data_IF_737529113322
#
_entry.id   IF_737529113322
#
_cell.length_a   1.000
_cell.length_b   1.000
_cell.length_c   1.000
_cell.angle_alpha   90.00
_cell.angle_beta   90.00
_cell.angle_gamma   90.00
#
_symmetry.space_group_name_H-M   'P 1'
#
loop_
_entity.id
_entity.type
_entity.pdbx_description
1 polymer ?
#
# COMPACT_ATOMS: atom_id res chain seq x y z
N UNK A 1 -52.16 -48.48 57.31
CA UNK A 1 -51.77 -49.04 55.78
C UNK A 1 -51.48 -47.05 55.39
N UNK A 2 -50.16 -47.16 55.14
CA UNK A 2 -49.83 -46.18 54.72
C UNK A 2 -49.51 -45.93 53.13
N UNK A 3 -49.77 -44.95 52.44
CA UNK A 3 -49.97 -44.55 51.22
C UNK A 3 -48.67 -43.59 51.00
N UNK A 4 -47.39 -43.66 50.37
CA UNK A 4 -46.47 -43.18 50.46
C UNK A 4 -46.76 -42.22 49.07
N UNK A 5 -46.94 -40.90 49.54
CA UNK A 5 -46.96 -39.91 48.51
C UNK A 5 -45.45 -39.71 47.58
N UNK A 6 -45.04 -40.14 46.76
CA UNK A 6 -43.38 -40.26 45.59
C UNK A 6 -43.65 -38.77 45.45
N UNK A 7 -42.86 -37.55 44.96
CA UNK A 7 -42.79 -35.83 45.05
C UNK A 7 -41.84 -36.30 43.73
N UNK A 8 -42.26 -36.20 42.86
CA UNK A 8 -41.42 -36.51 41.68
C UNK A 8 -41.15 -34.69 41.51
N UNK A 9 -40.14 -34.38 41.81
CA UNK A 9 -39.37 -32.95 41.59
C UNK A 9 -38.35 -32.68 39.71
N UNK A 10 -38.81 -32.44 39.01
CA UNK A 10 -39.09 -32.16 37.95
C UNK A 10 -37.66 -30.51 37.63
N UNK A 11 -36.63 -31.05 37.61
CA UNK A 11 -35.44 -30.24 37.51
C UNK A 11 -35.30 -29.78 35.83
N UNK A 12 -36.22 -28.57 35.38
CA UNK A 12 -35.90 -27.85 34.25
C UNK A 12 -34.51 -27.46 34.22
N UNK A 13 -33.74 -27.63 33.39
CA UNK A 13 -32.29 -27.25 33.29
C UNK A 13 -32.74 -26.28 32.02
N UNK A 14 -32.58 -24.85 32.27
CA UNK A 14 -32.92 -23.99 31.29
C UNK A 14 -31.73 -24.01 30.49
N UNK A 15 -31.23 -24.53 29.75
CA UNK A 15 -29.70 -24.19 28.67
C UNK A 15 -30.11 -23.15 28.09
N UNK A 16 -29.71 -21.71 28.80
CA UNK A 16 -29.32 -20.20 28.36
C UNK A 16 -28.50 -20.77 26.88
N UNK A 17 -28.68 -20.77 25.74
CA UNK A 17 -28.06 -20.66 24.44
C UNK A 17 -27.35 -19.50 24.65
N UNK A 18 -26.26 -19.56 24.98
CA UNK A 18 -25.20 -18.40 24.46
C UNK A 18 -25.00 -18.15 23.42
N UNK A 19 -25.81 -17.26 22.86
CA UNK A 19 -25.66 -17.24 21.19
C UNK A 19 -23.99 -16.54 21.49
N UNK A 20 -23.40 -16.87 20.91
CA UNK A 20 -21.75 -16.58 20.22
C UNK A 20 -21.74 -15.84 19.23
N UNK A 21 -22.26 -14.66 19.54
CA UNK A 21 -22.03 -13.18 18.26
C UNK A 21 -20.50 -13.57 17.70
N UNK A 22 -20.36 -13.62 16.68
CA UNK A 22 -19.02 -13.37 16.06
C UNK A 22 -18.35 -12.20 15.76
N UNK A 23 -17.49 -11.85 16.48
CA UNK A 23 -17.31 -10.31 15.57
C UNK A 23 -17.41 -10.33 14.61
N UNK A 24 -18.25 -8.81 14.51
CA UNK A 24 -17.83 -8.46 12.86
C UNK A 24 -16.57 -8.52 12.39
N UNK A 25 -16.47 -8.91 11.39
CA UNK A 25 -15.75 -8.58 9.98
C UNK A 25 -15.71 -7.02 9.61
N UNK A 26 -14.11 -7.06 9.37
CA UNK A 26 -13.49 -6.07 8.03
C UNK A 26 -13.10 -7.02 7.25
N UNK A 27 -13.92 -6.78 6.45
CA UNK A 27 -13.67 -6.92 4.60
C UNK A 27 -12.70 -6.65 3.90
N UNK A 28 -11.50 -6.96 4.02
CA UNK A 28 -10.14 -6.18 2.92
C UNK A 28 -9.98 -7.00 2.31
N UNK A 29 -10.33 -6.03 0.68
CA UNK A 29 -9.55 -6.60 -0.69
C UNK A 29 -8.20 -5.97 -0.45
N UNK A 30 -7.38 -7.12 -0.68
CA UNK A 30 -6.12 -7.14 -0.51
C UNK A 30 -4.86 -7.82 -2.07
N UNK A 31 -3.88 -7.77 -2.21
CA UNK A 31 -2.88 -8.35 -3.08
C UNK A 31 -2.73 -9.88 -2.58
N UNK A 32 -2.25 -10.50 -2.91
CA UNK A 32 -1.69 -11.66 -2.27
C UNK A 32 -0.24 -11.53 -2.16
N UNK A 33 0.04 -10.98 -3.40
CA UNK A 33 1.89 -10.96 -3.41
C UNK A 33 2.06 -9.45 -3.78
N UNK A 34 2.00 -8.94 -2.96
CA UNK A 34 2.44 -7.38 -2.91
C UNK A 34 3.27 -6.42 -2.06
N UNK A 35 4.50 -6.87 -1.62
CA UNK A 35 5.12 -6.62 -0.73
C UNK A 35 5.77 -5.54 -0.95
N UNK A 36 5.53 -3.90 -0.12
CA UNK A 36 5.59 -4.05 1.53
C UNK A 36 4.01 -3.89 1.74
N UNK A 37 3.17 -4.00 0.83
CA UNK A 37 1.49 -3.75 1.57
C UNK A 37 0.83 -4.71 1.72
N UNK A 38 1.15 -6.14 1.15
CA UNK A 38 0.66 -7.27 1.76
C UNK A 38 0.85 -8.24 0.89
N UNK A 39 0.49 -9.38 1.53
CA UNK A 39 0.83 -10.71 1.29
C UNK A 39 -0.21 -11.84 1.81
N UNK A 40 -0.39 -13.09 1.39
CA UNK A 40 -1.26 -14.20 1.68
C UNK A 40 -0.82 -14.69 3.45
N UNK A 41 0.75 -14.24 3.64
CA UNK A 41 1.16 -14.74 4.55
C UNK A 41 0.65 -13.22 5.65
N UNK A 42 0.33 -12.33 5.29
CA UNK A 42 -0.27 -11.22 6.20
C UNK A 42 0.91 -10.22 6.83
N UNK A 43 1.91 -10.37 6.20
CA UNK A 43 3.45 -9.96 6.33
C UNK A 43 3.19 -7.84 5.77
N UNK A 44 2.81 -7.46 5.16
CA UNK A 44 2.71 -6.27 4.45
C UNK A 44 1.99 -5.31 5.85
N UNK A 45 2.73 -4.02 5.63
CA UNK A 45 2.34 -2.76 6.00
C UNK A 45 0.92 -2.67 6.62
N UNK A 46 -0.14 -2.80 5.29
CA UNK A 46 -1.47 -3.03 5.41
C UNK A 46 -1.78 -3.97 6.09
N UNK A 47 -1.59 -4.95 5.98
CA UNK A 47 -1.88 -5.99 6.43
C UNK A 47 -2.02 -5.29 8.21
N UNK A 48 -0.95 -5.32 8.91
CA UNK A 48 -0.82 -4.94 9.92
C UNK A 48 -1.35 -3.71 10.40
N UNK A 49 -1.79 -2.37 9.48
CA UNK A 49 -2.83 -1.38 9.91
C UNK A 49 -4.22 -2.11 9.69
N UNK A 50 -4.81 -2.59 8.78
CA UNK A 50 -5.80 -3.33 8.94
C UNK A 50 -6.06 -3.93 10.46
N UNK A 51 -5.47 -5.06 10.82
CA UNK A 51 -5.61 -5.70 11.98
C UNK A 51 -5.82 -4.59 13.25
N UNK A 52 -4.66 -3.22 12.98
CA UNK A 52 -4.76 -2.36 13.94
C UNK A 52 -6.40 -1.44 13.88
N UNK A 53 -6.49 -1.11 13.31
CA UNK A 53 -7.96 -0.82 12.94
C UNK A 53 -9.20 -1.73 13.01
N UNK A 54 -9.32 -3.13 12.82
CA UNK A 54 -10.15 -3.91 12.76
C UNK A 54 -10.14 -4.01 14.74
N UNK A 55 -9.19 -4.27 14.99
CA UNK A 55 -8.95 -4.43 16.52
C UNK A 55 -9.56 -3.13 17.29
N UNK A 56 -9.16 -2.18 17.49
CA UNK A 56 -9.63 -0.81 17.86
C UNK A 56 -11.38 -1.09 17.46
N UNK A 57 -12.16 -1.28 16.22
CA UNK A 57 -13.51 -1.72 16.47
C UNK A 57 -13.98 -2.47 16.46
N UNK A 58 -13.29 -3.39 17.56
CA UNK A 58 -14.01 -4.53 17.95
C UNK A 58 -14.43 -5.60 16.64
N UNK A 59 -13.66 -5.40 15.90
CA UNK A 59 -13.92 -6.35 14.61
C UNK A 59 -12.22 -7.08 14.40
N UNK A 60 -13.09 -8.42 13.35
CA UNK A 60 -11.95 -8.87 12.68
C UNK A 60 -11.21 -9.07 11.58
N UNK A 61 -9.77 -9.10 11.16
CA UNK A 61 -9.51 -8.84 9.66
C UNK A 61 -10.23 -10.01 9.21
N UNK A 62 -10.97 -10.06 7.77
CA UNK A 62 -11.25 -11.13 6.48
C UNK A 62 -10.62 -10.58 5.55
N UNK A 63 -9.85 -11.33 5.05
CA UNK A 63 -9.07 -10.95 3.48
C UNK A 63 -10.22 -11.34 2.01
N UNK A 64 -10.06 -10.56 1.36
CA UNK A 64 -10.44 -11.29 -0.08
C UNK A 64 -9.13 -10.79 -1.12
N UNK A 65 -8.26 -11.88 -1.75
CA UNK A 65 -7.62 -11.92 -2.09
C UNK A 65 -7.56 -11.74 -3.39
N UNK A 66 -6.74 -10.95 -4.27
CA UNK A 66 -7.04 -10.77 -5.67
C UNK A 66 -5.74 -9.61 -6.07
N UNK A 67 -5.08 -10.44 -7.10
CA UNK A 67 -4.30 -9.61 -7.78
C UNK A 67 -4.57 -8.00 -8.35
N UNK A 68 -3.79 -7.18 -7.42
CA UNK A 68 -4.42 -5.44 -7.79
C UNK A 68 -3.85 -5.11 -9.37
N UNK A 69 -4.63 -5.48 -9.91
CA UNK A 69 -4.13 -5.08 -11.28
C UNK A 69 -5.87 -4.90 -12.53
N UNK A 70 -5.38 -4.22 -13.65
CA UNK A 70 -6.78 -4.40 -14.18
C UNK A 70 -7.88 -4.03 -14.02
N UNK A 71 -8.79 -4.38 -13.80
CA UNK A 71 -10.56 -4.38 -13.16
C UNK A 71 -10.53 -5.00 -11.89
N UNK A 72 -9.57 -4.77 -10.81
CA UNK A 72 -9.42 -5.07 -9.46
C UNK A 72 -10.14 -4.43 -8.63
N UNK A 73 -10.68 -3.06 -8.87
CA UNK A 73 -12.33 -2.15 -7.81
C UNK A 73 -13.42 -3.13 -8.50
N UNK A 74 -13.83 -2.91 -10.06
CA UNK A 74 -14.76 -4.01 -10.22
C UNK A 74 -14.88 -5.73 -9.73
N UNK A 75 -13.74 -6.15 -9.79
CA UNK A 75 -13.64 -7.07 -8.95
C UNK A 75 -14.02 -7.51 -7.57
N UNK A 76 -13.98 -6.47 -6.53
CA UNK A 76 -13.97 -6.52 -5.28
C UNK A 76 -14.64 -5.58 -4.66
N UNK A 77 -14.20 -4.34 -4.64
CA UNK A 77 -15.21 -3.57 -3.80
C UNK A 77 -16.05 -3.02 -4.30
N UNK A 78 -16.05 -3.05 -6.15
CA UNK A 78 -17.42 -2.52 -6.06
C UNK A 78 -18.66 -3.42 -6.43
N UNK A 79 -17.95 -4.72 -6.57
CA UNK A 79 -18.51 -6.07 -6.48
C UNK A 79 -19.24 -6.51 -4.76
N UNK A 80 -18.48 -5.57 -3.99
CA UNK A 80 -19.31 -5.64 -2.43
C UNK A 80 -18.34 -7.32 -2.04
N UNK A 81 -17.82 -7.26 -2.23
CA UNK A 81 -17.02 -9.10 -1.75
C UNK A 81 -16.54 -8.27 -0.80
N UNK A 82 -15.84 -6.92 -0.31
CA UNK A 82 -14.94 -6.23 0.73
C UNK A 82 -15.60 -5.00 0.66
N UNK A 83 -14.88 -4.61 1.91
CA UNK A 83 -15.10 -3.19 2.70
C UNK A 83 -14.54 -2.37 2.16
N UNK A 84 -12.93 -2.68 2.37
CA UNK A 84 -11.88 -1.85 2.47
C UNK A 84 -11.37 -2.25 1.36
N UNK A 85 -10.33 -1.30 0.69
CA UNK A 85 -8.90 -1.12 0.05
C UNK A 85 -7.86 -0.26 0.93
N UNK A 86 -6.45 -0.55 1.31
CA UNK A 86 -6.03 0.16 2.06
C UNK A 86 -5.04 1.16 1.24
N UNK A 87 -4.62 0.76 0.56
CA UNK A 87 -3.73 1.93 -0.45
C UNK A 87 -4.52 2.32 -1.33
N UNK A 88 -4.94 3.67 -1.49
CA UNK A 88 -5.87 4.21 -2.72
C UNK A 88 -4.96 5.99 -2.85
N UNK A 89 -4.56 6.23 -4.04
CA UNK A 89 -4.66 7.38 -4.29
C UNK A 89 -5.80 8.43 -4.47
N UNK A 90 -5.81 9.83 -4.19
CA UNK A 90 -6.56 10.67 -4.68
C UNK A 90 -7.11 10.59 -6.15
N UNK A 91 -8.21 10.99 -6.37
CA UNK A 91 -8.76 11.09 -8.05
C UNK A 91 -9.07 9.82 -8.59
N UNK A 92 -9.00 8.52 -7.48
CA UNK A 92 -10.01 7.25 -8.35
C UNK A 92 -11.66 7.51 -8.14
N UNK A 93 -12.30 7.83 -9.04
CA UNK A 93 -13.93 7.22 -9.24
C UNK A 93 -14.39 6.20 -8.43
N UNK A 94 -14.06 5.03 -8.35
CA UNK A 94 -14.61 3.90 -7.99
C UNK A 94 -14.53 3.91 -6.59
N UNK A 95 -13.94 4.93 -5.61
CA UNK A 95 -14.00 4.95 -4.35
C UNK A 95 -13.77 5.90 -3.41
N UNK A 96 -14.69 6.26 -2.37
CA UNK A 96 -14.17 7.13 -1.49
C UNK A 96 -13.56 7.22 -0.87
N UNK A 97 -12.67 7.25 -0.77
CA UNK A 97 -11.14 7.98 0.41
C UNK A 97 -11.12 8.57 1.67
N UNK A 98 -10.73 8.21 2.29
CA UNK A 98 -10.71 8.73 3.98
C UNK A 98 -9.07 10.00 3.56
N UNK A 99 -9.17 10.55 4.89
CA UNK A 99 -8.09 11.74 4.64
C UNK A 99 -6.89 10.57 4.07
N UNK A 100 -5.64 11.16 4.06
CA UNK A 100 -4.51 9.99 3.76
C UNK A 100 -3.83 9.83 5.09
N UNK A 101 -3.42 8.43 5.44
CA UNK A 101 -2.56 8.38 6.46
C UNK A 101 -1.21 8.78 5.92
N UNK A 102 -1.00 8.44 4.70
CA UNK A 102 0.67 8.55 4.92
C UNK A 102 0.90 9.40 3.66
N UNK A 103 1.95 10.62 3.18
CA UNK A 103 2.76 11.04 1.89
C UNK A 103 3.60 10.29 1.56
N UNK A 104 3.92 9.88 0.33
CA UNK A 104 4.77 9.17 -0.32
C UNK A 104 5.12 9.63 -1.90
N UNK A 105 6.61 9.61 -2.24
CA UNK A 105 6.96 10.19 -3.11
C UNK A 105 7.62 9.43 -3.99
N UNK A 106 8.01 8.74 -5.45
CA UNK A 106 9.36 8.39 -5.87
C UNK A 106 10.07 8.41 -5.22
N UNK A 107 11.47 7.84 -5.33
CA UNK A 107 12.81 7.84 -5.16
C UNK A 107 14.04 7.40 -5.91
N UNK A 108 15.26 8.34 -6.15
CA UNK A 108 16.25 7.58 -6.36
C UNK A 108 16.80 6.40 -5.56
N UNK A 109 17.10 5.03 -5.89
CA UNK A 109 17.53 4.51 -5.14
C UNK A 109 19.35 3.84 -6.20
N UNK A 110 20.24 3.79 -5.51
CA UNK A 110 21.39 3.26 -5.93
C UNK A 110 22.42 3.03 -4.93
N UNK A 111 23.14 2.29 -5.45
CA UNK A 111 24.71 1.62 -4.20
C UNK A 111 25.20 2.80 -3.62
N UNK A 112 25.16 2.42 -2.45
CA UNK A 112 25.92 3.66 -1.59
C UNK A 112 27.31 3.96 -1.85
N UNK A 113 28.16 2.70 -2.29
CA UNK A 113 29.74 2.87 -3.00
C UNK A 113 29.81 4.02 -4.06
N UNK A 114 28.57 4.41 -4.90
CA UNK A 114 28.78 5.50 -5.83
C UNK A 114 28.30 7.11 -5.40
N UNK A 115 27.98 6.81 -4.08
CA UNK A 115 28.05 8.71 -3.58
C UNK A 115 27.10 9.28 -4.85
N UNK A 116 25.73 8.79 -5.10
CA UNK A 116 24.98 9.75 -6.06
C UNK A 116 24.72 10.72 -5.78
N UNK A 117 23.58 10.43 -5.04
CA UNK A 117 22.76 11.48 -4.08
C UNK A 117 22.10 12.41 -5.07
N UNK A 118 21.73 11.62 -5.80
CA UNK A 118 20.71 12.06 -6.49
C UNK A 118 19.24 12.37 -6.08
N UNK A 119 18.88 13.21 -6.12
CA UNK A 119 17.30 13.79 -6.04
C UNK A 119 16.21 14.77 -6.97
N UNK A 120 16.89 15.12 -7.69
CA UNK A 120 15.96 15.90 -9.21
C UNK A 120 16.49 14.95 -10.36
N UNK A 121 15.29 15.31 -11.10
CA UNK A 121 15.04 14.11 -12.47
C UNK A 121 15.62 15.59 -13.38
N UNK A 122 16.27 16.63 -13.44
CA UNK A 122 17.39 17.26 -14.11
C UNK A 122 18.34 17.32 -13.53
N UNK A 123 18.69 16.49 -12.82
CA UNK A 123 20.34 16.12 -12.42
C UNK A 123 21.17 15.88 -14.22
N UNK A 124 21.95 16.66 -14.00
CA UNK A 124 22.86 16.36 -15.70
C UNK A 124 23.22 14.95 -15.57
N UNK A 125 23.70 14.06 -14.87
CA UNK A 125 24.59 12.86 -14.53
C UNK A 125 23.49 12.02 -14.83
N UNK A 126 21.92 12.23 -14.86
CA UNK A 126 21.31 10.84 -15.46
C UNK A 126 21.64 10.69 -16.98
N UNK A 127 22.14 11.57 -17.66
CA UNK A 127 21.96 11.55 -19.41
C UNK A 127 23.06 10.35 -19.63
N UNK A 128 23.64 10.03 -18.80
CA UNK A 128 25.03 9.40 -18.58
C UNK A 128 24.99 7.66 -17.92
N UNK A 129 23.94 7.85 -16.83
CA UNK A 129 23.90 6.52 -16.38
C UNK A 129 22.60 5.78 -16.74
N UNK A 130 22.82 4.57 -16.72
CA UNK A 130 20.92 3.44 -16.82
C UNK A 130 20.43 3.47 -15.74
N UNK A 131 18.95 3.90 -15.91
CA UNK A 131 18.16 4.60 -15.31
C UNK A 131 17.45 3.14 -15.42
N UNK A 132 17.50 2.50 -14.12
CA UNK A 132 15.75 1.43 -14.05
C UNK A 132 14.76 2.08 -13.70
N UNK A 133 13.66 1.41 -14.30
CA UNK A 133 12.37 2.18 -13.88
C UNK A 133 11.26 0.88 -13.92
N UNK A 134 10.41 0.65 -13.02
CA UNK A 134 9.21 0.18 -13.27
C UNK A 134 8.48 0.20 -14.73
N UNK A 135 7.33 -0.62 -15.62
CA UNK A 135 6.89 -0.63 -16.44
C UNK A 135 5.57 -1.34 -15.74
N UNK A 136 3.99 -1.06 -16.17
CA UNK A 136 3.01 -1.30 -16.36
C UNK A 136 3.05 -2.31 -17.28
N UNK A 137 3.10 -2.39 -18.20
CA UNK A 137 3.03 -3.99 -19.10
C UNK A 137 2.84 -3.05 -20.80
N UNK A 138 1.82 -3.86 -21.54
CA UNK A 138 1.61 -3.25 -22.76
C UNK A 138 0.39 -2.11 -22.77
N UNK A 139 -0.11 -1.50 -21.91
CA UNK A 139 -0.58 -0.36 -21.73
C UNK A 139 -0.07 0.94 -22.06
N UNK A 140 -0.57 1.83 -22.51
CA UNK A 140 -0.16 3.00 -22.82
C UNK A 140 0.21 3.77 -21.77
N UNK A 141 0.01 3.51 -20.12
CA UNK A 141 -0.15 4.51 -19.28
C UNK A 141 0.96 3.92 -18.48
N UNK A 142 2.29 4.52 -18.83
CA UNK A 142 3.71 4.44 -17.89
C UNK A 142 3.69 5.33 -16.45
N UNK A 143 4.19 4.75 -15.46
CA UNK A 143 4.35 4.92 -14.57
C UNK A 143 5.01 6.64 -14.74
N UNK A 144 4.58 7.69 -13.41
CA UNK A 144 5.16 9.01 -13.72
C UNK A 144 6.47 9.36 -14.34
N UNK A 145 7.24 8.75 -13.26
CA UNK A 145 8.83 8.92 -13.82
C UNK A 145 9.39 8.78 -15.33
N UNK A 146 8.84 7.63 -15.60
CA UNK A 146 8.60 7.17 -17.43
C UNK A 146 8.90 8.46 -18.16
N UNK A 147 7.57 8.97 -17.94
CA UNK A 147 6.83 9.90 -18.81
C UNK A 147 8.13 11.51 -18.50
N UNK A 148 8.62 11.57 -17.38
CA UNK A 148 8.76 12.69 -17.06
C UNK A 148 10.81 12.80 -17.32
N UNK A 149 10.83 11.90 -17.55
CA UNK A 149 12.50 10.99 -18.17
C UNK A 149 12.51 11.41 -19.39
N UNK A 150 11.14 10.62 -20.29
CA UNK A 150 11.24 10.99 -21.61
C UNK A 150 11.13 12.31 -21.74
N UNK A 151 10.39 13.13 -21.51
CA UNK A 151 10.11 14.88 -21.64
C UNK A 151 11.63 15.45 -21.35
N UNK A 152 12.65 14.82 -20.64
CA UNK A 152 14.01 14.94 -20.44
C UNK A 152 14.79 14.63 -21.61
N UNK A 153 14.33 14.27 -22.57
CA UNK A 153 15.52 13.33 -23.48
C UNK A 153 16.00 11.89 -23.14
N UNK A 154 15.52 11.40 -22.02
CA UNK A 154 16.74 10.06 -21.47
C UNK A 154 15.89 9.13 -21.55
N UNK A 155 15.90 8.73 -23.16
CA UNK A 155 14.71 7.20 -23.70
C UNK A 155 16.17 6.21 -23.71
N UNK A 156 16.97 6.22 -24.06
CA UNK A 156 18.08 5.28 -24.52
C UNK A 156 18.89 4.88 -23.50
N UNK A 157 18.91 5.40 -22.68
CA UNK A 157 19.74 4.96 -21.03
C UNK A 157 18.33 4.65 -20.00
N UNK A 158 17.19 4.48 -20.31
CA UNK A 158 16.20 3.65 -19.53
C UNK A 158 15.64 1.94 -20.13
N UNK A 159 15.85 0.93 -18.48
CA UNK A 159 15.46 -0.42 -18.64
C UNK A 159 14.57 -0.16 -17.94
N UNK A 160 13.57 -1.16 -18.78
CA UNK A 160 12.14 -1.29 -17.92
C UNK A 160 11.72 -2.62 -17.11
N UNK A 161 11.74 -2.39 -16.02
CA UNK A 161 10.89 -3.87 -15.32
C UNK A 161 9.71 -3.95 -14.83
N UNK A 162 8.88 -4.97 -15.19
CA UNK A 162 7.29 -5.19 -14.85
C UNK A 162 7.37 -5.35 -13.31
N UNK A 163 6.16 -4.45 -12.83
CA UNK A 163 6.02 -4.18 -11.43
C UNK A 163 5.15 -5.16 -11.35
N UNK A 164 4.24 -6.07 -12.19
CA UNK A 164 3.46 -7.22 -11.87
C UNK A 164 3.98 -8.81 -12.06
N UNK A 165 5.39 -8.83 -13.28
CA UNK A 165 5.83 -10.12 -12.93
C UNK A 165 5.03 -11.03 -13.83
N UNK A 166 5.92 -12.04 -13.81
CA UNK A 166 4.55 -13.51 -13.66
C UNK A 166 4.06 -13.95 -12.57
N UNK A 167 2.87 -14.60 -13.14
CA UNK A 167 2.12 -15.03 -11.62
C UNK A 167 2.60 -16.03 -10.95
N UNK A 168 3.41 -16.33 -10.92
CA UNK A 168 4.21 -17.71 -9.84
C UNK A 168 5.53 -16.78 -9.62
N UNK A 169 5.77 -15.46 -9.73
CA UNK A 169 6.82 -14.80 -9.56
C UNK A 169 6.65 -13.92 -8.00
N UNK A 170 7.27 -14.22 -6.85
CA UNK A 170 7.46 -13.43 -5.45
C UNK A 170 7.83 -12.45 -5.86
N UNK A 171 7.29 -11.52 -5.28
CA UNK A 171 7.76 -9.69 -5.26
C UNK A 171 8.41 -9.41 -6.73
N UNK A 172 7.43 -9.54 -7.93
CA UNK A 172 8.08 -8.84 -8.80
C UNK A 172 9.17 -7.46 -9.02
N UNK A 173 8.27 -6.53 -8.13
CA UNK A 173 8.37 -5.24 -7.94
C UNK A 173 9.78 -5.27 -7.09
N UNK A 174 10.34 -5.85 -6.71
CA UNK A 174 11.94 -6.20 -6.00
C UNK A 174 12.76 -6.31 -7.44
N UNK A 175 12.81 -6.83 -8.03
CA UNK A 175 14.01 -6.98 -9.61
C UNK A 175 14.35 -5.62 -9.77
N UNK A 176 13.76 -4.48 -9.76
CA UNK A 176 14.44 -3.25 -10.03
C UNK A 176 15.72 -2.97 -8.96
N UNK A 177 15.31 -3.54 -7.67
CA UNK A 177 16.06 -2.90 -6.70
C UNK A 177 17.13 -3.97 -6.71
N UNK A 178 16.50 -5.10 -6.95
CA UNK A 178 18.03 -6.44 -7.30
C UNK A 178 19.20 -5.75 -8.17
N UNK A 179 18.48 -5.41 -9.57
CA UNK A 179 19.41 -4.73 -10.83
C UNK A 179 20.02 -3.55 -10.04
N UNK A 180 19.96 -3.12 -9.38
CA UNK A 180 20.53 -2.03 -8.72
C UNK A 180 21.68 -2.96 -7.85
N UNK A 181 21.46 -3.43 -7.39
CA UNK A 181 22.43 -4.24 -6.52
C UNK A 181 23.05 -5.17 -7.67
N UNK A 182 23.21 -5.54 -8.24
CA UNK A 182 23.53 -6.62 -8.95
C UNK A 182 24.28 -5.60 -10.18
N UNK A 183 24.21 -3.89 -10.48
CA UNK A 183 24.66 -3.38 -11.11
C UNK A 183 24.62 -3.63 -12.45
N UNK A 184 23.17 -4.30 -13.06
CA UNK A 184 22.57 -3.92 -14.49
C UNK A 184 22.14 -2.94 -14.70
N UNK A 185 21.63 -1.64 -13.74
CA UNK A 185 21.50 -0.23 -13.76
C UNK A 185 22.40 0.28 -12.62
N UNK A 186 22.69 1.76 -12.96
CA UNK A 186 23.71 2.19 -12.00
C UNK A 186 21.96 3.17 -11.15
N UNK A 187 21.18 3.63 -11.41
CA UNK A 187 20.46 4.14 -10.49
C UNK A 187 18.86 3.54 -11.14
N UNK A 188 17.54 3.57 -10.06
CA UNK A 188 16.96 3.09 -10.54
C UNK A 188 15.45 4.18 -9.66
N UNK A 189 14.61 4.74 -10.22
CA UNK A 189 13.38 5.80 -9.86
C UNK A 189 12.12 4.77 -9.74
N UNK A 190 11.94 4.79 -8.38
CA UNK A 190 10.57 3.65 -7.65
C UNK A 190 10.21 4.42 -7.06
N UNK A 191 8.77 3.99 -7.12
CA UNK A 191 7.86 4.38 -5.76
C UNK A 191 8.26 4.06 -4.33
N UNK A 192 8.10 5.15 -3.15
CA UNK A 192 8.91 5.29 -1.88
C UNK A 192 8.56 3.74 -1.30
N UNK A 193 7.45 3.67 -1.40
CA UNK A 193 7.30 1.86 -0.62
C UNK A 193 7.93 1.40 -0.80
N UNK A 194 8.43 1.15 -2.05
CA UNK A 194 8.48 -0.37 -2.82
C UNK A 194 9.98 -0.15 -2.35
N UNK A 195 10.60 1.22 -3.16
CA UNK A 195 12.18 1.59 -2.66
C UNK A 195 12.79 1.68 -1.66
N UNK A 196 11.99 1.78 -0.01
CA UNK A 196 12.60 1.76 0.92
C UNK A 196 13.00 0.34 1.76
N UNK A 197 11.57 -0.28 1.38
CA UNK A 197 10.99 -2.00 1.53
C UNK A 197 12.63 -2.47 1.21
N UNK A 198 12.65 -2.99 -0.07
CA UNK A 198 13.41 -3.73 -0.98
C UNK A 198 14.91 -3.26 -0.41
N UNK A 199 15.08 -1.98 -0.89
CA UNK A 199 16.42 -1.24 0.12
C UNK A 199 17.11 -1.93 0.87
N UNK A 200 16.20 -1.73 2.53
CA UNK A 200 16.53 -2.11 3.49
C UNK A 200 16.81 -3.72 3.66
N UNK A 201 16.31 -4.43 2.50
CA UNK A 201 15.98 -5.89 2.43
C UNK A 201 17.65 -6.04 1.52
N UNK A 202 17.78 -5.23 0.91
CA UNK A 202 19.05 -5.31 0.01
C UNK A 202 20.57 -6.19 0.85
N UNK A 203 21.23 -7.08 0.29
CA UNK A 203 21.86 -7.47 1.27
C UNK A 203 23.45 -6.67 0.37
N UNK A 204 23.05 -5.25 -0.12
CA UNK A 204 24.48 -4.77 -1.06
C UNK A 204 23.84 -3.03 -0.21
N UNK A 205 24.16 -2.67 0.43
CA UNK A 205 23.96 -1.28 1.18
C UNK A 205 23.48 0.05 -0.35
N UNK A 206 22.30 0.17 0.06
CA UNK A 206 21.69 1.29 -1.09
C UNK A 206 21.42 2.08 -0.61
N UNK A 207 21.92 3.92 -1.11
CA UNK A 207 20.79 4.56 -0.87
C UNK A 207 19.34 4.90 -1.53
N UNK A 208 18.58 5.26 -0.51
CA UNK A 208 17.47 5.98 -1.00
C UNK A 208 17.32 7.60 -0.64
N UNK A 209 16.68 8.15 -2.04
CA UNK A 209 16.86 9.54 -2.31
C UNK A 209 15.34 10.03 -2.59
N UNK A 210 14.68 10.50 -1.72
CA UNK A 210 13.47 11.04 -1.97
C UNK A 210 13.59 11.84 -3.38
N UNK A 211 12.32 12.25 -3.99
CA UNK A 211 12.68 13.06 -5.71
C UNK A 211 12.18 13.98 -4.68
N UNK A 212 12.67 15.63 -4.84
CA UNK A 212 12.58 16.51 -4.39
C UNK A 212 11.65 16.82 -5.36
N UNK A 213 10.13 17.70 -4.44
CA UNK A 213 9.18 18.18 -5.17
C UNK A 213 9.20 18.89 -6.28
N UNK A 214 8.66 19.03 -7.41
CA UNK A 214 9.08 19.71 -8.95
C UNK A 214 7.32 19.87 -8.84
N UNK A 215 7.39 21.22 -9.58
CA UNK A 215 6.70 22.12 -10.30
C UNK A 215 6.20 21.63 -11.70
N UNK A 216 7.25 21.39 -12.18
CA UNK A 216 7.06 20.86 -13.81
C UNK A 216 6.43 19.16 -13.63
N UNK A 217 6.87 18.05 -12.83
CA UNK A 217 5.96 16.98 -12.54
C UNK A 217 5.62 17.06 -11.16
N UNK A 218 4.11 17.43 -10.99
CA UNK A 218 3.80 17.38 -9.94
C UNK A 218 3.16 15.78 -9.21
N UNK A 219 3.48 14.93 -10.46
CA UNK A 219 2.63 13.68 -10.00
C UNK A 219 3.84 12.89 -9.48
N UNK A 220 5.41 12.83 -8.70
CA UNK A 220 6.04 11.98 -8.25
C UNK A 220 5.69 12.01 -6.55
N UNK A 221 4.42 12.64 -6.21
CA UNK A 221 3.73 12.64 -4.79
C UNK A 221 2.62 12.76 -4.69
N UNK A 222 1.97 11.36 -3.99
CA UNK A 222 0.78 11.09 -3.80
C UNK A 222 0.43 11.22 -2.08
N UNK A 223 -0.06 11.37 -1.61
CA UNK A 223 -1.55 11.69 -0.39
C UNK A 223 -2.23 9.84 -0.57
N UNK A 224 -2.02 9.13 0.11
CA UNK A 224 -2.85 7.76 0.27
C UNK A 224 -3.86 7.40 1.12
N UNK A 225 -4.73 7.19 1.28
CA UNK A 225 -5.95 6.84 1.88
C UNK A 225 -6.64 5.52 2.28
N UNK A 226 -7.67 5.34 2.60
CA UNK A 226 -8.27 4.09 2.36
C UNK A 226 -9.40 4.41 1.63
N UNK A 227 -9.74 3.31 0.54
CA UNK A 227 -10.78 3.49 -0.24
C UNK A 227 -11.83 2.72 0.56
N UNK A 228 -13.09 3.14 0.29
CA UNK A 228 -14.13 2.26 0.91
C UNK A 228 -15.45 2.45 -0.72
N UNK A 229 -16.52 1.97 -0.53
CA UNK A 229 -17.40 2.10 -1.22
C UNK A 229 -18.59 3.37 -1.42
N UNK A 230 -18.55 4.32 -2.62
CA UNK A 230 -19.01 5.62 -2.27
C UNK A 230 -20.26 6.05 -1.40
N UNK A 231 -21.26 5.13 -1.33
CA UNK A 231 -21.95 5.00 -0.34
C UNK A 231 -21.99 4.76 1.01
N UNK A 232 -20.59 4.32 1.64
CA UNK A 232 -20.09 3.61 2.86
C UNK A 232 -19.45 4.77 3.56
N UNK A 233 -20.30 5.84 3.82
CA UNK A 233 -19.61 7.21 4.14
C UNK A 233 -19.69 7.39 5.74
N UNK A 234 -20.59 6.29 6.23
CA UNK A 234 -20.56 6.02 7.69
C UNK A 234 -18.94 5.39 8.27
N UNK A 235 -18.84 3.86 7.16
CA UNK A 235 -17.38 3.65 7.31
C UNK A 235 -16.14 4.05 7.28
N UNK A 236 -16.11 4.93 6.00
CA UNK A 236 -15.12 5.95 5.72
C UNK A 236 -15.05 6.99 7.06
N UNK A 237 -16.11 7.54 7.38
CA UNK A 237 -16.34 9.00 8.50
C UNK A 237 -15.08 8.05 10.20
N UNK A 238 -15.94 6.47 10.26
CA UNK A 238 -15.36 5.60 11.28
C UNK A 238 -14.02 5.36 11.19
N UNK A 239 -13.45 5.16 9.23
CA UNK A 239 -11.96 5.07 9.22
C UNK A 239 -10.83 6.00 9.25
N UNK A 240 -11.96 7.09 9.45
CA UNK A 240 -11.02 9.02 9.28
C UNK A 240 -10.54 9.35 10.79
N UNK A 241 -11.85 8.37 11.48
CA UNK A 241 -11.29 9.04 13.07
C UNK A 241 -10.37 7.94 13.45
N UNK A 242 -10.10 7.09 13.21
CA UNK A 242 -9.05 5.67 13.89
C UNK A 242 -8.13 6.37 13.12
N UNK A 243 -7.59 6.62 11.89
CA UNK A 243 -6.48 7.18 11.21
C UNK A 243 -6.01 8.01 12.21
N UNK A 244 -7.19 8.98 12.22
CA UNK A 244 -6.40 10.05 12.97
C UNK A 244 -5.65 9.74 14.77
N UNK A 245 -6.60 8.79 15.40
CA UNK A 245 -6.31 8.72 16.92
C UNK A 245 -4.81 7.78 16.77
N UNK A 246 -4.41 6.72 15.82
CA UNK A 246 -3.58 5.76 15.68
C UNK A 246 -2.00 6.72 14.49
N UNK A 247 -2.47 8.20 14.70
CA UNK A 247 -0.86 8.54 13.49
C UNK A 247 0.20 8.34 13.91
N UNK A 248 0.48 8.49 15.05
CA UNK A 248 1.62 7.91 16.07
C UNK A 248 2.03 6.11 15.70
N UNK A 249 1.30 5.98 15.56
CA UNK A 249 1.51 4.18 15.51
C UNK A 249 1.91 3.91 13.74
N UNK A 250 0.89 4.47 13.30
CA UNK A 250 1.09 4.28 12.11
C UNK A 250 2.19 5.15 10.90
N UNK A 251 3.01 5.97 11.63
CA UNK A 251 4.64 6.45 11.35
C UNK A 251 5.36 5.70 11.43
N UNK A 252 5.54 5.04 12.91
CA UNK A 252 6.50 4.27 13.28
C UNK A 252 6.34 2.76 12.67
N UNK A 253 5.02 2.39 11.90
CA UNK A 253 4.66 1.02 11.75
C UNK A 253 5.50 1.14 9.98
N UNK A 254 4.82 2.82 8.86
CA UNK A 254 5.78 2.57 8.18
C UNK A 254 7.33 3.23 8.21
N UNK A 255 7.52 4.05 9.15
CA UNK A 255 8.87 3.52 9.38
C UNK A 255 9.68 2.25 9.15
N UNK A 256 9.27 1.15 9.99
CA UNK A 256 9.87 -0.21 9.93
C UNK A 256 9.84 -0.60 8.54
N UNK A 257 9.20 -0.20 8.06
CA UNK A 257 9.01 -0.69 6.95
C UNK A 257 9.55 0.19 5.47
N UNK A 258 10.23 1.07 6.09
CA UNK A 258 11.67 1.61 5.32
C UNK A 258 11.12 2.79 4.52
N UNK A 259 9.57 3.10 4.95
CA UNK A 259 8.97 3.47 3.59
C UNK A 259 8.99 5.47 4.05
N UNK A 260 9.92 6.17 2.79
CA UNK A 260 9.95 7.71 2.43
C UNK A 260 8.43 8.31 2.45
N UNK A 261 8.67 9.12 4.16
CA UNK A 261 7.36 9.84 4.42
C UNK A 261 8.07 11.15 3.76
N UNK A 262 6.73 11.78 3.77
CA UNK A 262 7.22 13.45 2.51
C UNK A 262 6.13 13.76 3.53
N UNK A 263 6.41 15.53 3.72
CA UNK A 263 5.31 16.45 4.31
C UNK A 263 5.09 17.01 3.03
N UNK A 264 3.35 16.64 2.77
CA UNK A 264 2.75 18.13 1.67
C UNK A 264 3.66 19.17 1.74
N UNK A 265 4.18 19.52 1.53
CA UNK A 265 4.62 21.07 0.76
C UNK A 265 3.38 21.68 0.41
N UNK A 266 3.28 22.64 0.88
CA UNK A 266 1.70 22.83 1.00
C UNK A 266 1.57 24.29 -0.09
N UNK A 267 1.26 23.21 -1.12
CA UNK A 267 1.04 23.68 -2.56
C UNK A 267 -0.50 23.40 -2.58
N UNK A 268 -0.73 25.03 -2.80
CA UNK A 268 -2.17 25.22 -3.37
C UNK A 268 -3.75 24.82 -2.78
N UNK A 269 -3.92 25.22 -1.96
CA UNK A 269 -5.35 25.79 -1.44
C UNK A 269 -5.25 26.94 -2.63
N UNK A 270 -5.77 27.16 -3.90
CA UNK A 270 -5.67 28.14 -5.11
C UNK A 270 -6.75 27.85 -5.92
N UNK A 271 -8.04 27.44 -5.87
CA UNK A 271 -8.67 27.05 -7.07
C UNK A 271 -10.04 26.87 -6.99
N UNK A 272 -11.18 28.40 -6.87
CA UNK A 272 -12.21 28.28 -6.74
C UNK A 272 -12.64 27.35 -8.11
#
# INVERSE_FOLDING_TARGET
>A
MSSAIRSLVLFVTLCVAAKCWAAPALRVCADPNDMPYSNQQQQGFENELAQMIASDLGMHVSYVWYPQRGRFFEKTLDAGVCDVVMSVPPGMEEAAITRPYYVSTYAFVSRRERHLHITSLDDPRLRTLRIGVHILGDEDDNVPPVQALIRRGMVRNLVGYSIFGHLDQTNPAANLIKAVADKEVDIAVVWGPLAGYFAQKSAVPLDVSPIAADRADPAMTYSIGIGVRPQDAQLRQTLDAELQRRKPEIRKLLASYGIPQVHPTSAVEGGN
#
